data_IF_880250226295
#
_entry.id   IF_880250226295
#
_cell.length_a   1.000
_cell.length_b   1.000
_cell.length_c   1.000
_cell.angle_alpha   90.00
_cell.angle_beta   90.00
_cell.angle_gamma   90.00
#
_symmetry.space_group_name_H-M   'P 1'
#
loop_
_entity.id
_entity.type
_entity.pdbx_description
1 polymer ?
#
# COMPACT_ATOMS: atom_id res chain seq x y z
N UNK A 1 -15.60 2.24 5.88
CA UNK A 1 -14.71 3.73 5.32
C UNK A 1 -15.28 3.37 3.70
N UNK A 2 -15.02 2.49 3.16
CA UNK A 2 -15.07 2.23 1.66
C UNK A 2 -16.69 1.96 1.42
N UNK A 3 -17.52 2.17 1.58
CA UNK A 3 -19.17 1.62 1.38
C UNK A 3 -20.00 3.06 0.53
N UNK A 4 -18.93 3.72 0.10
CA UNK A 4 -19.03 5.36 -0.91
C UNK A 4 -18.63 5.40 -2.22
N UNK A 5 -18.04 3.89 -2.56
CA UNK A 5 -17.62 3.31 -3.65
C UNK A 5 -18.35 3.36 -4.74
N UNK A 6 -18.77 4.07 -5.96
CA UNK A 6 -19.73 4.03 -7.05
C UNK A 6 -18.77 3.31 -8.39
N UNK A 7 -19.21 1.98 -8.65
CA UNK A 7 -18.68 1.89 -9.68
C UNK A 7 -18.83 3.14 -11.49
N UNK A 8 -17.56 3.07 -11.95
CA UNK A 8 -17.59 4.02 -12.97
C UNK A 8 -16.59 3.55 -13.92
N UNK A 9 -16.28 3.62 -15.15
CA UNK A 9 -15.41 4.05 -15.97
C UNK A 9 -14.35 5.07 -16.03
N UNK A 10 -12.91 4.61 -15.19
CA UNK A 10 -12.06 5.59 -15.22
C UNK A 10 -11.13 5.32 -16.00
N UNK A 11 -10.75 6.07 -16.65
CA UNK A 11 -9.39 6.24 -18.12
C UNK A 11 -8.28 7.53 -17.31
N UNK A 12 -7.12 5.96 -16.46
CA UNK A 12 -6.31 6.71 -15.58
C UNK A 12 -5.03 6.72 -16.05
N UNK A 13 -4.62 8.03 -15.86
CA UNK A 13 -2.87 8.38 -16.80
C UNK A 13 -2.05 8.41 -15.33
N UNK A 14 -1.83 6.83 -15.04
CA UNK A 14 -0.30 6.74 -13.68
C UNK A 14 0.92 6.93 -14.29
N UNK A 15 1.57 7.51 -13.98
CA UNK A 15 2.67 7.22 -14.39
C UNK A 15 3.56 6.24 -13.49
N UNK A 16 4.49 5.54 -14.34
CA UNK A 16 5.52 4.76 -13.99
C UNK A 16 6.36 4.90 -12.79
N UNK A 17 6.24 4.76 -11.27
CA UNK A 17 7.45 4.87 -10.30
C UNK A 17 7.69 3.49 -9.69
N UNK A 18 8.92 3.96 -9.55
CA UNK A 18 9.87 2.62 -8.51
C UNK A 18 10.25 3.96 -6.90
N UNK A 19 9.84 3.00 -5.61
CA UNK A 19 10.10 3.49 -4.58
C UNK A 19 10.50 2.49 -3.93
N UNK A 20 12.02 2.79 -3.39
CA UNK A 20 12.69 1.68 -2.20
C UNK A 20 12.77 2.78 -1.04
N UNK A 21 12.47 2.38 -0.21
CA UNK A 21 12.47 3.10 1.18
C UNK A 21 13.28 2.14 2.63
N UNK A 22 14.29 2.36 2.91
CA UNK A 22 14.29 2.04 4.13
C UNK A 22 14.36 2.58 5.23
N UNK A 23 14.28 2.70 6.27
CA UNK A 23 13.16 3.32 7.54
C UNK A 23 13.72 2.54 8.72
N UNK A 24 14.83 3.61 9.36
CA UNK A 24 14.19 3.00 10.83
C UNK A 24 13.34 3.20 11.48
N UNK A 25 12.67 2.00 12.34
CA UNK A 25 11.30 2.23 13.29
C UNK A 25 11.95 2.36 14.62
N UNK A 26 12.66 2.24 14.93
CA UNK A 26 13.61 1.98 16.46
C UNK A 26 12.59 3.33 17.30
N UNK A 27 13.33 4.48 16.72
CA UNK A 27 12.32 5.49 17.77
C UNK A 27 11.03 6.01 17.71
N UNK A 28 10.39 5.45 16.36
CA UNK A 28 8.98 5.53 16.15
C UNK A 28 8.24 4.79 17.13
N UNK A 29 8.81 3.40 16.95
CA UNK A 29 8.34 2.27 18.36
C UNK A 29 8.43 2.24 19.77
N UNK A 30 9.28 3.05 19.93
CA UNK A 30 9.41 4.02 21.11
C UNK A 30 8.20 5.03 21.66
N UNK A 31 8.62 5.60 20.87
CA UNK A 31 7.15 7.09 21.03
C UNK A 31 5.75 6.24 20.83
N UNK A 32 5.64 5.38 20.48
CA UNK A 32 4.58 4.70 20.35
C UNK A 32 4.47 3.60 21.52
N UNK A 33 5.26 3.62 22.84
CA UNK A 33 4.82 3.05 24.22
C UNK A 33 5.65 1.31 24.07
N UNK A 34 6.65 1.30 22.81
CA UNK A 34 6.86 -0.04 22.99
C UNK A 34 8.37 -0.44 23.37
N UNK A 35 8.92 0.64 24.33
CA UNK A 35 9.93 0.48 25.23
C UNK A 35 10.69 -0.48 25.67
N UNK A 36 9.92 -1.39 26.02
CA UNK A 36 10.25 -2.60 27.00
C UNK A 36 11.08 -3.75 25.59
N UNK A 37 10.24 -3.53 24.28
CA UNK A 37 11.43 -4.52 23.06
C UNK A 37 12.74 -3.74 23.12
N UNK A 38 13.34 -2.85 23.63
CA UNK A 38 14.44 -2.70 23.35
C UNK A 38 15.01 -2.32 24.70
N UNK A 39 14.40 -2.92 25.86
CA UNK A 39 14.91 -2.78 27.12
C UNK A 39 15.84 -4.65 27.25
N UNK A 40 17.30 -4.39 27.79
CA UNK A 40 18.40 -5.42 27.96
C UNK A 40 17.44 -6.74 28.98
N UNK A 41 16.25 -6.25 30.02
CA UNK A 41 16.22 -7.52 30.63
C UNK A 41 14.40 -7.84 30.83
N UNK A 42 13.74 -7.15 29.71
CA UNK A 42 12.30 -7.81 30.30
C UNK A 42 11.72 -7.64 28.23
N UNK A 43 12.81 -7.00 27.02
CA UNK A 43 12.46 -7.41 25.82
C UNK A 43 11.92 -8.20 25.29
N UNK A 44 11.93 -9.19 24.92
CA UNK A 44 11.73 -10.25 24.47
C UNK A 44 11.63 -11.89 25.43
N UNK A 45 10.78 -11.77 26.43
CA UNK A 45 11.27 -12.89 27.60
C UNK A 45 10.60 -14.12 26.59
N UNK A 46 9.88 -14.29 26.01
CA UNK A 46 9.27 -15.49 25.37
C UNK A 46 9.49 -16.18 24.32
N UNK A 47 10.80 -15.42 23.49
CA UNK A 47 10.88 -15.81 22.66
C UNK A 47 12.51 -15.98 23.20
N UNK A 48 13.29 -15.20 23.93
CA UNK A 48 14.67 -15.24 24.35
C UNK A 48 14.98 -14.55 25.19
N UNK A 49 15.45 -15.73 26.74
CA UNK A 49 16.08 -14.64 27.55
C UNK A 49 16.45 -13.77 27.86
N UNK A 50 16.65 -12.50 28.52
CA UNK A 50 18.18 -11.54 28.04
C UNK A 50 18.54 -10.99 26.96
N UNK A 51 17.44 -10.54 26.20
CA UNK A 51 17.68 -10.26 24.53
C UNK A 51 16.67 -9.45 24.56
N UNK A 52 17.10 -8.36 23.79
CA UNK A 52 16.25 -6.76 23.12
C UNK A 52 17.09 -6.77 21.92
N UNK A 53 15.72 -6.05 21.61
CA UNK A 53 15.77 -5.50 20.06
C UNK A 53 16.60 -4.19 20.32
N UNK A 54 18.32 -4.64 18.89
CA UNK A 54 18.66 -3.33 19.62
C UNK A 54 17.90 -1.83 18.12
N UNK A 55 17.80 -2.45 16.87
CA UNK A 55 17.15 -1.80 15.66
C UNK A 55 16.36 -2.85 15.28
N UNK A 56 15.28 -1.97 14.98
CA UNK A 56 14.00 -2.45 14.30
C UNK A 56 14.29 -1.71 12.50
N UNK A 57 14.80 -2.61 11.62
CA UNK A 57 14.73 -1.97 10.30
C UNK A 57 13.56 -2.23 9.49
N UNK A 58 12.54 -1.39 8.45
CA UNK A 58 11.52 -1.79 7.71
C UNK A 58 12.59 -1.32 6.30
N UNK A 59 12.20 -2.41 5.45
CA UNK A 59 12.81 -2.21 4.00
C UNK A 59 11.42 -2.24 3.36
N UNK A 60 11.66 -1.41 2.25
CA UNK A 60 10.10 -1.29 1.25
C UNK A 60 10.79 -1.20 -0.52
N UNK A 61 10.01 -1.87 -0.88
CA UNK A 61 10.14 -1.50 -2.49
C UNK A 61 8.88 -1.76 -3.38
N UNK A 62 8.34 -0.17 -4.23
CA UNK A 62 7.10 -0.82 -4.97
C UNK A 62 7.63 0.10 -6.47
N UNK A 63 7.43 -0.94 -6.86
CA UNK A 63 7.08 -0.36 -8.87
C UNK A 63 6.31 -0.78 -9.49
N UNK A 64 5.92 0.49 -10.15
CA UNK A 64 4.26 0.51 -10.96
C UNK A 64 4.40 0.71 -12.08
N UNK A 65 3.86 -0.24 -13.13
CA UNK A 65 4.43 -0.46 -14.63
C UNK A 65 3.00 0.01 -15.42
N UNK A 66 3.00 -0.67 -16.43
CA UNK A 66 2.11 -0.88 -17.44
C UNK A 66 1.33 -2.32 -17.07
N UNK A 67 1.93 -3.54 -16.84
CA UNK A 67 1.74 -4.48 -15.95
C UNK A 67 1.36 -4.57 -14.79
N UNK A 68 1.19 -3.71 -13.92
CA UNK A 68 0.70 -3.22 -12.41
C UNK A 68 1.74 -3.30 -11.87
N UNK A 69 1.27 -3.33 -10.64
CA UNK A 69 2.10 -3.29 -9.42
C UNK A 69 2.89 -4.49 -8.83
N UNK A 70 4.27 -4.96 -9.12
CA UNK A 70 5.27 -5.63 -8.71
C UNK A 70 5.41 -6.49 -7.57
N UNK A 71 3.58 -6.93 -7.50
CA UNK A 71 3.76 -7.42 -5.82
C UNK A 71 2.67 -8.61 -5.90
N UNK A 72 1.13 -8.25 -6.70
CA UNK A 72 0.21 -9.42 -7.01
C UNK A 72 0.38 -9.66 -8.50
N UNK A 73 0.28 -10.87 -9.22
CA UNK A 73 -0.38 -11.73 -10.17
C UNK A 73 -2.06 -11.41 -9.99
N UNK A 74 -2.63 -10.71 -10.54
CA UNK A 74 -3.84 -10.59 -10.79
C UNK A 74 -4.06 -11.00 -12.45
N UNK A 75 -5.02 -12.15 -12.29
CA UNK A 75 -5.29 -12.76 -13.78
C UNK A 75 -6.93 -11.88 -13.69
N UNK A 76 -7.17 -11.13 -14.67
CA UNK A 76 -8.35 -10.10 -14.82
C UNK A 76 -8.44 -10.95 -15.87
N UNK A 77 -9.80 -11.29 -15.63
CA UNK A 77 -10.91 -12.29 -16.92
C UNK A 77 -11.79 -11.43 -16.83
N UNK A 78 -12.03 -10.63 -18.21
CA UNK A 78 -12.87 -9.69 -18.59
C UNK A 78 -14.03 -10.42 -19.25
N UNK A 79 -15.43 -10.92 -19.10
CA UNK A 79 -16.02 -11.28 -19.46
C UNK A 79 -17.60 -10.01 -20.13
N UNK A 80 -17.18 -10.30 -21.34
CA UNK A 80 -18.42 -9.37 -22.18
C UNK A 80 -19.44 -9.81 -21.55
N UNK A 81 -20.61 -9.65 -21.31
CA UNK A 81 -21.80 -9.47 -21.53
C UNK A 81 -22.05 -8.89 -22.72
N UNK A 82 -23.00 -8.89 -23.68
CA UNK A 82 -23.76 -7.81 -24.45
C UNK A 82 -25.03 -7.78 -24.26
N UNK A 83 -25.43 -6.75 -23.46
CA UNK A 83 -26.51 -5.97 -23.22
C UNK A 83 -27.09 -5.04 -23.64
N UNK A 84 -28.22 -4.65 -24.07
CA UNK A 84 -28.39 -3.34 -24.79
C UNK A 84 -27.83 -2.02 -24.14
N UNK A 85 -27.82 -1.30 -25.07
CA UNK A 85 -27.63 0.41 -24.30
C UNK A 85 -28.35 1.34 -23.58
N UNK A 86 -28.18 1.36 -22.27
CA UNK A 86 -28.61 2.31 -21.62
C UNK A 86 -27.57 3.44 -21.90
N UNK A 87 -27.60 4.74 -21.61
CA UNK A 87 -26.82 5.33 -21.64
C UNK A 87 -25.77 5.14 -20.71
N UNK A 88 -24.17 4.82 -21.69
CA UNK A 88 -23.51 4.56 -20.97
C UNK A 88 -22.50 6.40 -20.27
N UNK A 89 -22.33 5.87 -18.63
CA UNK A 89 -22.04 7.52 -18.09
C UNK A 89 -20.58 7.60 -18.85
N UNK A 90 -20.25 9.01 -19.13
CA UNK A 90 -19.55 8.99 -19.40
C UNK A 90 -18.37 8.68 -18.96
N UNK A 91 -16.77 8.17 -18.87
CA UNK A 91 -15.67 7.82 -18.53
C UNK A 91 -14.93 9.46 -17.89
N UNK A 92 -14.74 8.88 -16.20
CA UNK A 92 -13.69 9.63 -15.80
C UNK A 92 -12.53 10.27 -15.96
N UNK A 93 -12.03 11.19 -16.48
CA UNK A 93 -10.64 11.18 -16.85
C UNK A 93 -9.98 11.63 -15.47
N UNK A 94 -9.12 10.45 -15.14
CA UNK A 94 -7.79 10.77 -14.07
C UNK A 94 -6.39 10.75 -14.62
N UNK A 95 -5.97 11.97 -14.51
CA UNK A 95 -4.82 12.58 -14.56
C UNK A 95 -4.15 12.71 -13.19
N UNK A 96 -2.94 11.63 -13.18
CA UNK A 96 -1.92 11.47 -12.08
C UNK A 96 -1.00 12.41 -12.30
N UNK A 97 -0.65 14.02 -12.58
CA UNK A 97 0.47 14.75 -12.76
C UNK A 97 1.28 15.48 -11.89
N UNK A 98 0.79 15.14 -10.62
CA UNK A 98 1.51 16.11 -9.34
C UNK A 98 1.87 15.00 -8.29
N UNK A 99 2.17 15.25 -7.09
CA UNK A 99 2.26 14.64 -5.67
C UNK A 99 1.28 13.69 -5.68
N UNK A 100 1.38 12.43 -4.78
CA UNK A 100 0.32 11.66 -4.40
C UNK A 100 0.45 10.68 -3.12
N UNK A 101 -0.55 10.24 -2.73
CA UNK A 101 -0.40 9.47 -1.68
C UNK A 101 -1.31 8.31 -2.37
N UNK A 102 -1.02 6.83 -2.52
CA UNK A 102 -1.21 5.74 -2.89
C UNK A 102 -1.70 4.76 -1.32
N UNK A 103 -2.14 3.87 -1.54
CA UNK A 103 -2.59 2.75 -0.47
C UNK A 103 -2.67 1.71 -1.36
N UNK A 104 -2.01 0.60 -1.24
CA UNK A 104 -2.51 -0.70 -1.39
C UNK A 104 -3.40 -1.66 -0.62
N UNK A 105 -4.83 -1.42 -0.52
CA UNK A 105 -5.42 -2.69 0.35
C UNK A 105 -6.34 -3.88 -0.56
N UNK A 106 -6.33 -4.48 0.71
CA UNK A 106 -7.38 -6.16 0.25
C UNK A 106 -8.79 -5.43 0.44
N UNK A 107 -9.04 -6.09 -0.58
CA UNK A 107 -10.47 -5.31 -0.71
C UNK A 107 -11.37 -6.71 -0.10
N UNK A 108 -11.01 -7.55 0.18
CA UNK A 108 -11.93 -8.62 1.23
C UNK A 108 -12.07 -8.72 2.90
N UNK A 109 -10.90 -7.99 3.26
CA UNK A 109 -11.19 -7.68 4.60
C UNK A 109 -10.94 -5.82 4.89
N UNK A 110 -10.24 -5.20 3.87
CA UNK A 110 -10.02 -3.76 3.82
C UNK A 110 -8.58 -3.29 4.98
N UNK A 111 -8.15 -4.51 4.43
CA UNK A 111 -6.80 -4.52 5.30
C UNK A 111 -5.47 -3.80 4.05
N UNK A 112 -5.12 -2.65 5.12
CA UNK A 112 -4.05 -1.68 4.03
C UNK A 112 -2.73 -2.59 4.03
N UNK A 113 -2.26 -2.89 2.98
CA UNK A 113 -1.14 -3.51 2.60
C UNK A 113 -0.10 -2.71 2.78
N UNK A 114 0.28 -1.97 1.86
CA UNK A 114 1.08 -0.31 1.76
C UNK A 114 0.38 0.58 1.68
N UNK A 115 1.31 1.73 2.00
CA UNK A 115 0.97 3.10 1.62
C UNK A 115 1.80 3.64 1.84
N UNK A 116 1.87 4.65 0.81
CA UNK A 116 3.30 6.07 -0.05
C UNK A 116 2.75 7.04 -0.10
N UNK A 117 3.80 7.91 -0.42
CA UNK A 117 4.13 9.30 -1.14
C UNK A 117 4.63 9.75 -1.93
N UNK A 118 4.14 9.77 -3.68
CA UNK A 118 5.06 10.04 -4.42
C UNK A 118 5.30 11.68 -4.57
N UNK A 119 6.14 12.12 -4.30
CA UNK A 119 6.71 13.78 -3.48
C UNK A 119 7.31 14.26 -5.34
N UNK A 120 7.82 13.08 -5.95
CA UNK A 120 8.42 13.83 -7.20
C UNK A 120 8.25 12.67 -8.67
N UNK A 121 7.72 13.33 -9.76
CA UNK A 121 7.42 12.48 -10.71
C UNK A 121 8.24 12.80 -11.46
#
# INVERSE_FOLDING_TARGET
MYSKYEDAEVHLNLPRFEIEKRTNLTDVLRQMGMDELFSATDGIPNLIAGVSFADVIQQGKIKVDEYGAESAVTTYCAFATSCCPDEEPEPVEMNVNRNFVFEIVETSSGSRLFSGVVNKL
#
